data_IF_199953882273
#
_entry.id   IF_199953882273
#
_cell.length_a   1.000
_cell.length_b   1.000
_cell.length_c   1.000
_cell.angle_alpha   90.00
_cell.angle_beta   90.00
_cell.angle_gamma   90.00
#
_symmetry.space_group_name_H-M   'P 1'
#
loop_
_entity.id
_entity.type
_entity.pdbx_description
1 polymer ?
#
# COMPACT_ATOMS: atom_id res chain seq x y z
N UNK A 1 -33.69 3.11 -7.98
CA UNK A 1 -32.49 3.19 -6.86
C UNK A 1 -31.16 2.82 -7.18
N UNK A 2 -30.75 4.67 -7.55
CA UNK A 2 -29.96 5.36 -5.92
C UNK A 2 -28.35 4.78 -6.43
N UNK A 3 -27.51 6.13 -6.58
CA UNK A 3 -27.65 7.34 -7.31
C UNK A 3 -25.87 7.92 -7.11
N UNK A 4 -25.59 8.67 -8.08
CA UNK A 4 -24.91 9.70 -8.31
C UNK A 4 -23.26 9.43 -7.00
N UNK A 5 -21.57 10.72 -7.87
CA UNK A 5 -22.14 12.07 -8.20
C UNK A 5 -21.23 11.93 -9.77
N UNK A 6 -21.14 13.11 -10.25
CA UNK A 6 -21.02 14.03 -11.38
C UNK A 6 -21.77 13.51 -12.39
N UNK A 7 -23.57 14.60 -12.24
CA UNK A 7 -24.24 14.94 -13.70
C UNK A 7 -23.40 15.96 -14.51
N UNK A 8 -22.33 15.58 -15.59
CA UNK A 8 -22.09 16.31 -16.62
C UNK A 8 -20.92 15.87 -17.41
N UNK A 9 -21.11 14.61 -17.98
CA UNK A 9 -20.42 14.55 -19.15
C UNK A 9 -20.66 13.72 -20.07
N UNK A 10 -21.95 12.93 -20.64
CA UNK A 10 -22.00 12.03 -20.79
C UNK A 10 -23.20 12.84 -22.08
N UNK A 11 -23.03 14.30 -22.45
CA UNK A 11 -24.22 14.51 -23.53
C UNK A 11 -23.36 15.62 -24.28
N UNK A 12 -22.35 15.79 -23.95
CA UNK A 12 -21.44 16.64 -24.97
C UNK A 12 -20.06 16.07 -25.13
N UNK A 13 -19.67 15.49 -26.91
CA UNK A 13 -18.53 15.28 -26.63
C UNK A 13 -17.48 15.74 -26.63
N UNK A 14 -16.49 15.94 -25.37
CA UNK A 14 -15.72 16.15 -25.09
C UNK A 14 -14.51 14.57 -25.02
N UNK A 15 -13.96 14.81 -26.11
CA UNK A 15 -12.69 13.98 -26.35
C UNK A 15 -11.66 15.02 -26.02
N UNK A 16 -10.82 14.86 -25.04
CA UNK A 16 -9.28 15.29 -24.56
C UNK A 16 -8.44 15.12 -25.57
N UNK A 17 -8.66 16.27 -26.78
CA UNK A 17 -7.92 15.77 -27.96
C UNK A 17 -6.44 15.67 -27.96
N UNK A 18 -5.61 14.91 -27.68
CA UNK A 18 -4.33 14.45 -27.76
C UNK A 18 -4.74 13.52 -29.34
N UNK A 19 -5.47 14.09 -29.87
CA UNK A 19 -5.38 13.81 -31.57
C UNK A 19 -5.76 14.60 -32.36
N UNK A 20 -5.11 15.72 -33.23
CA UNK A 20 -5.52 16.19 -34.13
C UNK A 20 -6.20 15.40 -35.24
N UNK A 21 -7.66 15.60 -35.06
CA UNK A 21 -8.78 15.76 -36.23
C UNK A 21 -9.95 15.91 -35.77
N UNK A 22 -10.50 16.53 -36.23
CA UNK A 22 -12.23 17.34 -36.80
C UNK A 22 -12.99 17.25 -36.03
N UNK A 23 -13.12 17.55 -34.90
CA UNK A 23 -14.58 17.93 -34.46
C UNK A 23 -14.87 19.49 -34.00
N UNK A 24 -15.88 20.25 -35.32
CA UNK A 24 -16.58 21.60 -35.23
C UNK A 24 -17.65 20.74 -34.68
N UNK A 25 -17.59 21.01 -33.34
CA UNK A 25 -19.04 20.95 -32.36
C UNK A 25 -18.80 22.29 -31.43
N UNK A 26 -19.58 22.46 -30.80
CA UNK A 26 -20.17 23.28 -29.46
C UNK A 26 -19.50 22.69 -28.24
N UNK A 27 -18.83 22.82 -27.46
CA UNK A 27 -18.12 22.89 -26.38
C UNK A 27 -18.49 23.56 -24.80
N UNK A 28 -18.92 22.80 -23.84
CA UNK A 28 -19.05 23.59 -22.72
C UNK A 28 -18.18 23.00 -21.88
N UNK A 29 -16.86 23.48 -21.13
CA UNK A 29 -15.84 23.35 -20.81
C UNK A 29 -15.62 23.97 -19.11
N UNK A 30 -15.36 23.09 -18.21
CA UNK A 30 -15.19 23.79 -16.63
C UNK A 30 -13.68 23.28 -16.78
N UNK A 31 -12.98 24.64 -15.91
CA UNK A 31 -11.53 24.11 -15.54
C UNK A 31 -11.11 25.41 -14.77
N UNK A 32 -9.98 25.22 -13.55
CA UNK A 32 -9.61 26.20 -13.07
C UNK A 32 -8.49 27.21 -14.30
N UNK A 33 -8.54 28.08 -14.12
CA UNK A 33 -7.79 29.22 -15.26
C UNK A 33 -6.33 29.48 -14.88
N UNK A 34 -5.06 28.86 -15.60
CA UNK A 34 -4.28 28.53 -15.03
C UNK A 34 -3.14 29.97 -15.67
N UNK A 35 -3.79 30.74 -16.29
CA UNK A 35 -3.83 32.13 -17.07
C UNK A 35 -5.02 32.75 -17.68
N UNK A 36 -4.63 34.13 -18.07
CA UNK A 36 -5.24 34.65 -18.42
C UNK A 36 -5.16 36.06 -18.93
N UNK A 37 -4.55 36.43 -20.23
CA UNK A 37 -4.12 37.63 -20.92
C UNK A 37 -4.23 38.34 -22.49
N UNK A 38 -5.11 39.11 -22.45
CA UNK A 38 -5.53 39.73 -23.68
C UNK A 38 -6.12 39.15 -24.67
N UNK A 39 -7.11 38.07 -23.57
CA UNK A 39 -8.75 37.44 -24.22
C UNK A 39 -7.78 35.97 -24.80
N UNK A 40 -6.49 35.50 -24.43
CA UNK A 40 -6.00 34.11 -24.85
C UNK A 40 -6.04 33.38 -22.93
N UNK A 41 -6.31 32.73 -22.34
CA UNK A 41 -5.94 31.57 -21.51
C UNK A 41 -6.00 30.31 -21.47
N UNK A 42 -5.49 29.70 -20.53
CA UNK A 42 -5.51 28.51 -20.19
C UNK A 42 -6.20 27.28 -19.01
N UNK A 43 -6.96 26.83 -19.47
CA UNK A 43 -7.79 26.04 -18.11
C UNK A 43 -7.23 24.43 -17.90
N UNK A 44 -7.37 24.04 -16.74
CA UNK A 44 -7.21 22.41 -16.70
C UNK A 44 -8.05 21.93 -15.39
N UNK A 45 -8.71 21.02 -16.39
CA UNK A 45 -9.61 19.63 -15.26
C UNK A 45 -8.11 18.66 -15.04
N UNK A 46 -9.46 17.50 -14.61
CA UNK A 46 -8.79 16.53 -14.18
C UNK A 46 -8.36 15.41 -15.54
N UNK A 47 -8.41 16.18 -15.93
CA UNK A 47 -8.67 15.51 -18.22
C UNK A 47 -6.90 15.81 -18.75
N UNK A 48 -6.64 17.02 -18.24
CA UNK A 48 -5.59 17.67 -18.77
C UNK A 48 -5.70 19.30 -18.96
N UNK A 49 -5.20 20.25 -19.46
CA UNK A 49 -5.35 21.37 -20.19
C UNK A 49 -5.87 21.78 -21.33
N UNK A 50 -6.21 22.89 -21.78
CA UNK A 50 -6.71 23.09 -23.05
C UNK A 50 -6.80 24.75 -22.82
N UNK A 51 -6.36 25.21 -23.89
CA UNK A 51 -5.73 26.57 -24.51
C UNK A 51 -7.10 27.43 -24.82
N UNK A 52 -7.96 28.70 -25.01
CA UNK A 52 -8.54 29.58 -25.23
C UNK A 52 -8.42 31.13 -25.43
N UNK A 53 -9.24 30.95 -26.63
CA UNK A 53 -9.36 32.42 -26.69
C UNK A 53 -10.99 32.92 -26.60
N UNK A 54 -11.07 34.49 -26.68
CA UNK A 54 -12.34 34.85 -26.31
C UNK A 54 -12.66 36.48 -26.72
N UNK A 55 -13.08 36.67 -27.68
CA UNK A 55 -13.12 38.06 -28.17
C UNK A 55 -13.68 39.07 -27.37
N UNK A 56 -14.71 38.79 -26.30
CA UNK A 56 -15.24 39.42 -26.03
C UNK A 56 -14.12 39.69 -24.83
N UNK A 57 -14.99 41.20 -24.13
CA UNK A 57 -13.82 41.06 -23.30
C UNK A 57 -14.56 40.95 -21.59
N UNK A 58 -13.54 39.80 -21.14
CA UNK A 58 -13.71 39.13 -19.89
C UNK A 58 -13.30 40.08 -18.67
N UNK A 59 -13.79 40.56 -17.74
CA UNK A 59 -13.20 40.96 -16.65
C UNK A 59 -13.95 40.56 -14.93
N UNK A 60 -13.07 40.60 -14.63
CA UNK A 60 -13.51 40.32 -12.73
C UNK A 60 -12.85 38.72 -12.80
N UNK A 61 -12.45 37.86 -13.70
CA UNK A 61 -11.38 36.61 -13.58
C UNK A 61 -10.25 36.34 -13.26
N UNK A 62 -9.64 36.26 -12.57
CA UNK A 62 -8.03 35.86 -12.66
C UNK A 62 -7.60 34.26 -12.49
N UNK A 63 -6.45 34.10 -12.48
CA UNK A 63 -5.59 32.58 -12.31
C UNK A 63 -5.99 32.56 -11.15
N UNK A 64 -6.06 31.09 -10.88
CA UNK A 64 -6.84 30.03 -10.24
C UNK A 64 -8.29 30.27 -9.89
N UNK A 65 -9.13 31.22 -10.70
CA UNK A 65 -10.44 30.72 -10.79
C UNK A 65 -11.11 29.62 -11.94
N UNK A 66 -12.08 28.99 -10.90
CA UNK A 66 -12.70 28.03 -11.58
C UNK A 66 -13.78 28.79 -12.57
N UNK A 67 -13.90 28.64 -13.61
CA UNK A 67 -14.35 29.40 -15.09
C UNK A 67 -15.20 27.90 -15.83
N UNK A 68 -16.50 28.17 -16.40
CA UNK A 68 -16.97 27.80 -17.74
C UNK A 68 -17.00 28.86 -18.55
N UNK A 69 -16.30 27.75 -20.00
CA UNK A 69 -16.23 28.13 -21.47
C UNK A 69 -17.36 27.40 -22.11
N UNK A 70 -18.00 28.48 -23.02
CA UNK A 70 -18.85 27.97 -24.24
C UNK A 70 -18.71 28.63 -25.35
N UNK A 71 -18.09 27.74 -26.22
CA UNK A 71 -17.47 27.82 -27.65
C UNK A 71 -17.17 26.46 -28.35
N UNK A 72 -16.68 26.63 -29.56
CA UNK A 72 -16.19 25.52 -30.39
C UNK A 72 -14.72 25.67 -30.23
N UNK A 73 -14.74 24.25 -30.79
CA UNK A 73 -12.96 23.69 -30.87
C UNK A 73 -12.57 24.01 -32.02
N UNK A 74 -11.08 24.77 -32.52
CA UNK A 74 -11.03 25.10 -33.75
C UNK A 74 -9.43 25.04 -34.00
N UNK A 75 -8.81 24.13 -34.17
CA UNK A 75 -7.16 23.11 -34.11
C UNK A 75 -6.81 22.99 -32.37
N UNK A 76 -7.48 22.54 -31.35
CA UNK A 76 -7.44 21.92 -30.59
C UNK A 76 -7.28 23.61 -29.11
N UNK A 77 -7.81 24.68 -29.72
CA UNK A 77 -7.74 25.48 -29.06
C UNK A 77 -9.62 26.15 -28.95
N UNK A 78 -10.16 26.14 -27.61
CA UNK A 78 -11.36 26.58 -27.46
C UNK A 78 -11.73 28.13 -28.13
N UNK A 79 -12.63 28.22 -28.90
CA UNK A 79 -12.98 29.92 -29.18
C UNK A 79 -14.22 30.06 -28.85
N UNK A 80 -13.87 30.72 -27.63
CA UNK A 80 -15.32 30.73 -26.42
C UNK A 80 -15.83 31.87 -26.62
N UNK A 81 -17.14 32.02 -27.04
CA UNK A 81 -18.39 32.46 -27.00
C UNK A 81 -18.51 33.06 -25.74
N UNK A 82 -18.40 32.21 -24.67
CA UNK A 82 -19.17 32.77 -23.26
C UNK A 82 -18.01 31.99 -22.08
N UNK A 83 -17.63 33.06 -20.68
CA UNK A 83 -16.52 33.06 -19.55
C UNK A 83 -17.41 32.99 -19.28
N UNK A 84 -17.82 32.32 -18.02
CA UNK A 84 -18.33 31.93 -16.39
C UNK A 84 -17.81 31.74 -16.12
N UNK A 85 -17.43 32.65 -14.74
CA UNK A 85 -17.06 32.82 -13.14
C UNK A 85 -17.52 31.86 -12.97
N UNK A 86 -17.09 30.39 -11.94
CA UNK A 86 -17.73 29.25 -11.15
C UNK A 86 -17.66 29.82 -9.81
N UNK A 87 -15.86 29.72 -9.05
CA UNK A 87 -15.72 30.19 -8.05
C UNK A 87 -14.48 30.96 -8.21
N UNK A 88 -14.35 31.80 -7.26
CA UNK A 88 -13.14 32.45 -6.81
C UNK A 88 -12.31 31.79 -6.46
N UNK A 89 -10.76 32.69 -6.65
CA UNK A 89 -9.56 31.39 -6.06
C UNK A 89 -9.14 32.69 -5.04
N UNK A 90 -8.62 31.74 -3.76
CA UNK A 90 -7.29 33.08 -2.90
C UNK A 90 -6.61 33.04 -3.84
N UNK A 91 -6.22 34.11 -3.41
CA UNK A 91 -4.71 34.95 -3.96
C UNK A 91 -3.32 34.08 -4.27
N UNK A 92 -3.37 32.70 -4.00
CA UNK A 92 -2.23 32.15 -3.33
C UNK A 92 -2.66 30.56 -4.20
N UNK A 93 -3.31 29.90 -5.28
CA UNK A 93 -4.58 29.19 -5.73
C UNK A 93 -3.40 28.05 -6.10
N UNK A 94 -1.90 28.72 -6.29
CA UNK A 94 -0.88 26.99 -6.95
C UNK A 94 0.09 27.23 -6.06
N UNK A 95 -0.07 27.44 -4.63
CA UNK A 95 0.49 26.87 -3.70
C UNK A 95 -0.24 25.92 -3.16
N UNK A 96 0.12 24.52 -2.45
CA UNK A 96 -0.51 23.58 -1.55
C UNK A 96 -0.78 22.47 -2.81
N UNK A 97 -2.00 21.90 -2.50
CA UNK A 97 -2.44 20.66 -2.84
C UNK A 97 -2.81 20.53 -4.43
N UNK A 98 -3.35 21.86 -4.76
CA UNK A 98 -3.74 21.79 -6.54
C UNK A 98 -2.03 21.75 -7.71
N UNK A 99 -0.65 22.07 -7.18
CA UNK A 99 0.54 22.17 -7.63
C UNK A 99 1.31 20.87 -7.36
N UNK A 100 0.76 20.03 -5.98
CA UNK A 100 1.40 19.18 -5.75
C UNK A 100 0.94 17.92 -6.59
N UNK A 101 -0.80 18.23 -6.85
CA UNK A 101 -1.11 17.07 -7.62
C UNK A 101 -0.76 16.81 -8.72
N UNK A 102 -0.78 17.94 -9.51
CA UNK A 102 -0.20 18.37 -10.93
C UNK A 102 1.04 18.58 -11.26
N UNK A 103 2.02 18.67 -11.15
CA UNK A 103 3.41 18.74 -11.24
C UNK A 103 4.15 17.31 -11.04
N UNK A 104 3.19 16.56 -9.34
CA UNK A 104 4.19 15.24 -9.31
C UNK A 104 3.68 13.99 -9.71
N UNK A 105 3.00 14.13 -10.96
CA UNK A 105 2.31 13.09 -11.67
C UNK A 105 1.37 12.67 -10.20
N UNK A 106 0.89 12.74 -9.31
CA UNK A 106 -0.01 12.29 -8.09
C UNK A 106 -0.96 12.16 -8.43
N UNK A 107 -1.73 13.14 -8.94
CA UNK A 107 -3.11 13.01 -9.59
C UNK A 107 -3.40 11.35 -10.23
N UNK A 108 -1.89 11.20 -11.26
CA UNK A 108 -2.33 9.89 -12.33
C UNK A 108 -2.07 8.64 -10.71
N UNK A 109 -1.65 8.51 -9.72
CA UNK A 109 -1.13 7.56 -8.79
C UNK A 109 -2.00 7.56 -8.23
N UNK A 110 -2.93 8.35 -8.09
CA UNK A 110 -4.37 8.07 -7.67
C UNK A 110 -5.55 7.03 -8.13
N UNK A 111 -5.59 7.31 -9.55
CA UNK A 111 -6.17 6.37 -10.59
C UNK A 111 -5.41 5.42 -10.97
N UNK A 112 -4.07 4.84 -10.58
CA UNK A 112 -3.45 4.05 -10.68
C UNK A 112 -3.70 3.16 -9.04
N UNK A 113 -3.44 4.02 -8.03
CA UNK A 113 -4.62 3.04 -6.77
C UNK A 113 -5.85 2.61 -6.82
N UNK A 114 -6.54 3.57 -7.53
CA UNK A 114 -7.58 3.29 -7.47
C UNK A 114 -7.82 1.74 -8.55
N UNK A 115 -7.33 1.68 -9.09
CA UNK A 115 -7.23 0.47 -10.55
C UNK A 115 -6.93 -0.76 -9.72
N UNK A 116 -5.73 -0.52 -8.86
CA UNK A 116 -5.05 -2.09 -7.96
C UNK A 116 -6.04 -2.02 -7.39
N UNK A 117 -6.74 -1.16 -6.17
CA UNK A 117 -7.53 -1.74 -5.17
C UNK A 117 -8.99 -2.04 -5.69
N UNK A 118 -9.25 -2.25 -7.19
CA UNK A 118 -10.62 -2.63 -7.53
C UNK A 118 -9.66 -4.16 -8.41
N UNK A 119 -8.63 -4.47 -8.74
CA UNK A 119 -8.23 -5.29 -9.29
C UNK A 119 -8.09 -6.35 -8.42
N UNK A 120 -7.45 -5.66 -7.20
CA UNK A 120 -7.57 -6.89 -5.93
C UNK A 120 -8.62 -7.09 -5.49
N UNK A 121 -9.98 -6.64 -5.09
CA UNK A 121 -11.35 -6.96 -5.14
C UNK A 121 -11.56 -7.91 -6.07
N UNK A 122 -11.04 -7.92 -7.03
CA UNK A 122 -11.22 -8.53 -8.31
C UNK A 122 -11.02 -10.12 -8.17
N UNK A 123 -9.71 -10.27 -7.62
CA UNK A 123 -9.04 -11.17 -7.79
C UNK A 123 -9.58 -11.80 -6.17
N UNK A 124 -10.12 -11.58 -5.01
CA UNK A 124 -10.10 -11.91 -4.08
C UNK A 124 -11.99 -12.93 -4.15
N UNK A 125 -12.64 -11.60 -5.29
CA UNK A 125 -13.68 -12.41 -5.83
C UNK A 125 -14.17 -13.71 -6.41
N UNK A 126 -12.97 -13.84 -7.44
CA UNK A 126 -12.53 -14.56 -8.17
C UNK A 126 -12.04 -16.05 -7.82
N UNK A 127 -11.10 -15.70 -6.46
CA UNK A 127 -11.00 -16.96 -6.00
C UNK A 127 -11.92 -17.47 -4.60
N UNK A 128 -12.64 -16.86 -4.73
CA UNK A 128 -14.25 -17.33 -3.56
C UNK A 128 -13.85 -17.09 -2.45
N UNK A 129 -13.51 -15.85 -1.90
CA UNK A 129 -12.75 -14.90 -0.91
C UNK A 129 -14.41 -14.14 -0.31
N UNK A 130 -14.51 -13.86 1.05
CA UNK A 130 -15.78 -13.37 1.11
C UNK A 130 -14.94 -11.93 1.81
N UNK A 131 -15.47 -10.56 1.33
CA UNK A 131 -14.90 -9.48 2.37
C UNK A 131 -15.83 -9.36 3.13
N UNK A 132 -14.49 -9.09 4.14
CA UNK A 132 -15.44 -9.01 5.56
C UNK A 132 -14.93 -7.34 6.33
N UNK A 133 -15.37 -6.71 7.29
CA UNK A 133 -14.82 -5.74 7.95
C UNK A 133 -15.26 -6.21 9.46
N UNK A 134 -14.16 -5.48 10.05
CA UNK A 134 -13.31 -5.76 11.05
C UNK A 134 -13.65 -4.48 12.10
N UNK A 135 -13.71 -4.60 13.69
CA UNK A 135 -13.30 -3.23 14.09
C UNK A 135 -11.98 -2.54 14.02
N UNK A 136 -11.69 -1.60 13.81
CA UNK A 136 -10.38 -0.61 13.88
C UNK A 136 -10.23 -0.30 15.38
N UNK A 137 -11.20 0.05 15.86
CA UNK A 137 -11.49 0.77 17.66
C UNK A 137 -11.16 -0.45 18.26
N UNK A 138 -10.15 -0.84 19.04
CA UNK A 138 -10.32 -2.11 19.69
C UNK A 138 -9.80 -1.87 21.14
N UNK A 139 -10.05 -3.16 21.89
CA UNK A 139 -10.08 -3.30 23.49
C UNK A 139 -8.62 -3.52 23.87
N UNK A 140 -7.84 -4.43 23.12
CA UNK A 140 -6.73 -5.01 23.05
C UNK A 140 -6.10 -4.91 21.27
N UNK A 141 -5.43 -5.22 21.89
CA UNK A 141 -4.48 -5.56 20.19
C UNK A 141 -3.56 -6.82 20.18
N UNK A 142 -2.82 -7.68 19.31
CA UNK A 142 -2.08 -8.60 19.92
C UNK A 142 -0.86 -8.30 20.28
N UNK A 143 -0.05 -8.51 21.23
CA UNK A 143 1.13 -8.00 21.46
C UNK A 143 2.70 -8.01 20.61
N UNK A 144 2.79 -6.99 19.50
CA UNK A 144 3.80 -7.46 18.92
C UNK A 144 4.98 -6.11 19.50
N UNK A 145 6.05 -6.73 20.07
CA UNK A 145 7.35 -6.21 20.32
C UNK A 145 7.61 -4.87 20.05
N UNK A 146 7.80 -4.49 18.64
CA UNK A 146 7.86 -3.21 17.88
C UNK A 146 6.84 -2.57 17.68
N UNK A 147 5.42 -2.78 17.76
CA UNK A 147 4.45 -1.62 17.23
C UNK A 147 4.40 -1.22 18.25
N UNK A 148 4.10 -0.18 18.35
CA UNK A 148 3.50 1.25 19.23
C UNK A 148 2.01 1.74 18.82
N UNK A 149 0.99 1.58 19.62
CA UNK A 149 -0.19 1.74 19.56
C UNK A 149 -0.95 3.27 19.56
N UNK A 150 -1.73 3.63 18.56
CA UNK A 150 -2.37 5.04 18.72
C UNK A 150 -3.45 4.59 20.17
N UNK A 151 -3.58 5.40 21.06
CA UNK A 151 -4.77 5.58 22.18
C UNK A 151 -5.18 6.49 21.65
N UNK A 152 -6.63 6.07 22.33
CA UNK A 152 -8.01 7.04 22.47
C UNK A 152 -9.07 6.52 23.59
N UNK A 153 -9.88 7.68 24.27
CA UNK A 153 -10.68 7.06 25.13
C UNK A 153 -12.08 7.63 24.54
N UNK A 154 -12.69 6.40 24.96
CA UNK A 154 -14.25 6.36 24.48
C UNK A 154 -14.95 7.16 25.72
N UNK A 155 -16.02 8.71 25.38
CA UNK A 155 -16.05 9.12 26.27
C UNK A 155 -17.83 8.92 26.13
N UNK A 156 -18.55 8.35 26.63
CA UNK A 156 -20.05 8.01 26.81
C UNK A 156 -20.63 8.02 28.03
N UNK A 157 -21.69 8.79 28.31
CA UNK A 157 -22.36 8.69 29.59
C UNK A 157 -22.32 7.77 30.65
N UNK A 158 -21.95 6.48 30.47
CA UNK A 158 -21.82 5.59 31.30
C UNK A 158 -20.73 5.03 31.78
N UNK A 159 -19.74 5.42 31.15
CA UNK A 159 -18.14 4.53 31.59
C UNK A 159 -17.18 5.52 30.15
N UNK A 160 -16.08 5.93 31.20
CA UNK A 160 -14.96 6.08 30.17
C UNK A 160 -13.87 4.50 30.19
N UNK A 161 -13.55 4.40 29.08
CA UNK A 161 -12.97 3.51 28.67
C UNK A 161 -11.65 3.67 27.60
N UNK A 162 -10.61 3.09 27.81
CA UNK A 162 -9.59 2.97 26.88
C UNK A 162 -9.83 2.52 25.43
N UNK A 163 -9.69 2.60 24.31
CA UNK A 163 -9.37 1.82 23.10
C UNK A 163 -8.22 2.10 22.64
N UNK A 164 -7.43 1.86 21.83
CA UNK A 164 -6.34 1.34 20.49
C UNK A 164 -6.78 1.69 19.31
N UNK A 165 -6.15 1.99 17.97
CA UNK A 165 -6.15 1.70 16.86
C UNK A 165 -5.77 0.88 16.42
N UNK A 166 -6.61 0.15 15.68
CA UNK A 166 -5.89 -1.66 15.27
C UNK A 166 -4.59 -1.15 14.53
N UNK A 167 -3.45 -2.31 14.73
CA UNK A 167 -2.22 -2.05 13.67
C UNK A 167 -2.79 -3.38 12.63
N UNK A 168 -3.04 -4.21 12.90
CA UNK A 168 -3.79 -4.70 11.77
C UNK A 168 -5.44 -4.90 12.38
N UNK A 169 -6.36 -6.21 11.40
CA UNK A 169 -7.21 -6.84 11.52
C UNK A 169 -7.53 -7.76 11.62
N UNK A 170 -5.93 -8.38 12.05
CA UNK A 170 -6.28 -10.07 11.96
C UNK A 170 -6.48 -10.97 13.54
N UNK A 171 -6.71 -10.25 14.80
CA UNK A 171 -7.08 -10.47 16.00
C UNK A 171 -8.66 -11.06 15.69
N UNK A 172 -9.01 -10.02 14.70
CA UNK A 172 -10.63 -10.17 14.88
C UNK A 172 -10.97 -10.89 13.68
N UNK A 173 -10.44 -10.91 12.45
CA UNK A 173 -10.82 -11.95 11.54
C UNK A 173 -10.20 -13.18 12.18
N UNK A 174 -9.34 -13.21 12.70
CA UNK A 174 -9.35 -14.97 13.74
C UNK A 174 -10.32 -15.47 14.32
N UNK A 175 -11.13 -14.74 15.11
CA UNK A 175 -12.50 -14.95 15.60
C UNK A 175 -13.44 -15.06 14.76
N UNK A 176 -13.51 -14.48 13.64
CA UNK A 176 -14.24 -15.02 12.24
C UNK A 176 -14.02 -16.47 12.04
N UNK A 177 -13.07 -16.66 11.46
CA UNK A 177 -12.44 -18.12 11.52
C UNK A 177 -12.52 -18.99 12.54
N UNK A 178 -12.61 -18.40 13.65
CA UNK A 178 -13.08 -19.48 14.95
C UNK A 178 -14.59 -19.77 14.82
N UNK A 179 -15.32 -19.22 14.40
CA UNK A 179 -16.99 -19.20 13.74
C UNK A 179 -16.98 -19.92 12.51
N UNK A 180 -15.81 -20.63 11.77
CA UNK A 180 -16.78 -21.00 10.30
C UNK A 180 -16.55 -20.55 9.45
N UNK A 181 -15.69 -19.33 9.43
CA UNK A 181 -15.73 -18.55 8.02
C UNK A 181 -14.42 -19.31 7.55
N UNK A 182 -14.11 -19.86 6.07
CA UNK A 182 -13.31 -20.41 5.88
C UNK A 182 -12.02 -19.30 5.03
N UNK A 183 -12.79 -18.46 4.28
CA UNK A 183 -12.17 -17.80 2.90
C UNK A 183 -12.76 -16.57 3.24
N UNK A 184 -11.55 -15.40 3.59
CA UNK A 184 -12.08 -13.97 4.05
C UNK A 184 -10.62 -13.25 3.74
N UNK A 185 -11.36 -12.15 3.34
CA UNK A 185 -10.19 -11.11 3.01
C UNK A 185 -10.98 -9.35 3.60
N UNK A 186 -9.93 -8.74 3.71
CA UNK A 186 -10.50 -6.86 4.38
C UNK A 186 -9.68 -6.14 4.07
N UNK A 187 -9.89 -5.13 3.27
CA UNK A 187 -8.94 -3.83 2.61
C UNK A 187 -9.06 -3.00 4.11
N UNK A 188 -8.36 -2.58 4.96
CA UNK A 188 -8.32 -1.87 6.13
C UNK A 188 -7.83 -0.92 6.21
N UNK A 189 -7.66 0.09 7.28
CA UNK A 189 -7.05 1.30 7.56
C UNK A 189 -6.16 0.40 8.80
N UNK A 190 -4.89 0.63 8.56
CA UNK A 190 -3.92 0.02 10.00
C UNK A 190 -3.03 1.39 10.51
N UNK A 191 -3.08 1.39 11.78
CA UNK A 191 -2.59 2.14 12.52
C UNK A 191 -1.16 2.32 13.17
N UNK A 192 -0.02 2.46 13.22
CA UNK A 192 1.03 2.15 14.20
C UNK A 192 1.58 3.56 14.40
N UNK A 193 2.29 3.80 15.93
CA UNK A 193 2.23 5.00 15.95
C UNK A 193 4.07 4.65 16.66
N UNK A 194 5.01 6.05 15.76
CA UNK A 194 5.95 6.11 15.62
C UNK A 194 6.50 6.03 14.02
N UNK A 195 5.85 4.87 13.49
CA UNK A 195 6.22 4.40 11.97
C UNK A 195 6.34 5.49 11.20
N UNK A 196 7.14 6.87 10.81
CA UNK A 196 7.38 7.40 9.59
C UNK A 196 8.37 7.41 9.25
N UNK A 197 8.34 7.34 7.69
CA UNK A 197 9.64 7.44 6.96
C UNK A 197 9.23 6.97 5.38
N UNK A 198 9.91 7.11 4.35
CA UNK A 198 10.10 7.05 2.98
C UNK A 198 8.98 5.61 2.87
N UNK A 199 9.10 5.06 3.37
CA UNK A 199 8.26 3.81 3.62
C UNK A 199 6.48 3.45 4.45
N UNK A 200 6.66 4.29 5.27
CA UNK A 200 6.39 4.02 6.57
C UNK A 200 5.34 5.12 6.51
N UNK A 201 4.05 5.64 7.06
CA UNK A 201 2.86 6.34 7.39
C UNK A 201 2.45 5.54 8.34
N UNK A 202 2.23 6.28 9.52
CA UNK A 202 1.20 5.95 10.89
C UNK A 202 -0.04 5.58 10.79
N UNK A 203 -0.87 6.22 9.28
CA UNK A 203 -1.59 5.36 8.91
C UNK A 203 -1.51 4.86 7.46
N UNK A 204 -1.84 3.41 7.53
CA UNK A 204 -1.70 2.70 6.11
C UNK A 204 -2.66 1.98 5.68
N UNK A 205 -2.78 1.16 4.24
CA UNK A 205 -4.13 0.88 3.64
C UNK A 205 -3.36 -1.16 4.30
N UNK A 206 -4.15 -1.65 4.81
CA UNK A 206 -3.37 -3.28 4.55
C UNK A 206 -4.27 -3.86 3.59
N UNK A 207 -3.90 -5.31 3.17
CA UNK A 207 -4.50 -6.29 2.69
C UNK A 207 -4.61 -7.10 3.65
N UNK A 208 -5.35 -7.84 4.17
CA UNK A 208 -5.13 -9.07 4.78
C UNK A 208 -6.46 -10.35 4.55
N UNK A 209 -5.86 -11.39 4.56
CA UNK A 209 -6.98 -12.45 4.14
C UNK A 209 -6.14 -14.01 4.85
N UNK A 210 -7.32 -14.68 4.95
CA UNK A 210 -7.48 -15.55 5.57
C UNK A 210 -8.14 -16.91 5.25
N UNK A 211 -7.24 -17.92 4.70
CA UNK A 211 -7.78 -19.58 4.10
C UNK A 211 -7.76 -20.61 5.03
N UNK A 212 -8.57 -20.87 5.86
CA UNK A 212 -8.50 -22.08 6.93
C UNK A 212 -8.18 -23.46 5.99
N UNK A 213 -7.09 -24.28 6.61
CA UNK A 213 -7.00 -25.59 5.90
C UNK A 213 -5.64 -25.60 4.97
N UNK A 214 -5.41 -24.41 4.87
CA UNK A 214 -3.65 -23.64 4.13
C UNK A 214 -2.70 -23.45 4.68
N UNK A 215 -1.46 -23.81 4.53
CA UNK A 215 -0.31 -23.61 5.10
C UNK A 215 0.18 -22.24 4.04
N UNK A 216 1.35 -22.03 5.06
CA UNK A 216 1.90 -20.93 4.50
C UNK A 216 2.84 -20.77 2.98
N UNK A 217 2.82 -21.59 2.31
CA UNK A 217 2.90 -22.59 0.75
C UNK A 217 1.72 -22.12 -0.04
N UNK A 218 0.24 -22.00 0.60
CA UNK A 218 -0.58 -21.87 -0.30
C UNK A 218 -0.87 -20.29 -0.53
N UNK A 219 -0.39 -19.80 0.99
CA UNK A 219 -0.14 -18.47 0.90
C UNK A 219 0.80 -17.69 -0.04
N UNK A 220 1.73 -18.45 -0.25
CA UNK A 220 2.99 -17.99 -1.12
C UNK A 220 2.60 -17.89 -2.54
N UNK A 221 1.75 -18.84 -3.18
CA UNK A 221 1.06 -18.88 -4.28
C UNK A 221 -0.51 -17.75 -4.60
N UNK A 222 -0.92 -17.57 -3.65
CA UNK A 222 -1.76 -16.55 -3.49
C UNK A 222 -1.14 -14.93 -3.49
N UNK A 223 -0.04 -15.10 -2.99
CA UNK A 223 0.43 -13.57 -3.27
C UNK A 223 1.20 -13.67 -4.70
N UNK A 224 1.43 -14.50 -5.04
CA UNK A 224 2.46 -14.68 -6.62
C UNK A 224 1.37 -14.34 -7.32
N UNK A 225 0.01 -15.04 -7.56
CA UNK A 225 -1.25 -14.96 -8.57
C UNK A 225 -1.62 -13.45 -7.88
N UNK A 226 -2.02 -12.74 -6.64
CA UNK A 226 -2.38 -11.78 -6.50
C UNK A 226 -1.80 -10.80 -7.28
N UNK A 227 -0.31 -10.56 -7.20
CA UNK A 227 0.07 -9.40 -7.56
C UNK A 227 0.83 -10.07 -9.13
N UNK A 228 0.68 -10.66 -9.95
CA UNK A 228 0.40 -11.00 -11.10
C UNK A 228 -1.26 -10.37 -11.56
N UNK A 229 -2.02 -10.94 -11.04
CA UNK A 229 -3.39 -10.07 -11.34
C UNK A 229 -3.33 -9.10 -11.86
N UNK A 230 -2.82 -8.21 -10.67
CA UNK A 230 -3.25 -6.52 -10.28
C UNK A 230 -2.41 -6.38 -11.39
N UNK A 231 -1.04 -6.61 -11.70
CA UNK A 231 -0.07 -6.06 -12.94
C UNK A 231 -0.64 -5.99 -14.39
N UNK A 232 -1.75 -7.50 -14.40
CA UNK A 232 -2.00 -7.70 -15.65
C UNK A 232 -3.18 -6.53 -16.03
N UNK A 233 -3.86 -6.85 -14.86
CA UNK A 233 -5.23 -5.63 -15.09
C UNK A 233 -4.78 -4.28 -15.09
N UNK A 234 -3.88 -3.58 -14.35
CA UNK A 234 -4.01 -2.32 -14.27
C UNK A 234 -2.82 -1.86 -15.50
N UNK A 235 -1.82 -2.65 -15.88
CA UNK A 235 -0.59 -2.60 -16.92
C UNK A 235 -0.81 -3.02 -18.24
N UNK A 236 -1.60 -3.89 -18.12
CA UNK A 236 -1.83 -5.03 -19.72
C UNK A 236 -0.08 -6.67 -19.76
N UNK A 237 0.69 -6.40 -18.42
CA UNK A 237 1.44 -7.37 -18.71
C UNK A 237 1.85 -7.56 -17.37
N UNK A 238 2.96 -8.62 -17.15
CA UNK A 238 3.12 -9.38 -16.22
C UNK A 238 4.38 -8.99 -15.13
N UNK A 239 5.34 -7.55 -15.79
CA UNK A 239 6.07 -6.69 -14.97
C UNK A 239 5.83 -5.49 -15.07
N UNK A 240 6.88 -5.03 -13.90
CA UNK A 240 6.88 -3.61 -13.36
C UNK A 240 8.28 -3.23 -13.13
N UNK A 241 8.32 -1.54 -13.49
CA UNK A 241 10.14 -1.17 -13.38
C UNK A 241 10.30 -0.70 -12.35
N UNK A 242 10.96 -1.14 -11.02
CA UNK A 242 11.56 -0.77 -10.05
C UNK A 242 13.54 -0.27 -10.02
N UNK A 243 13.40 0.99 -9.97
CA UNK A 243 14.67 0.98 -9.89
C UNK A 243 15.72 1.12 -11.07
N UNK A 244 14.78 1.37 -11.65
CA UNK A 244 15.36 1.24 -13.18
C UNK A 244 15.84 -0.08 -13.93
N UNK A 245 14.78 -1.08 -12.80
CA UNK A 245 14.77 -2.72 -13.44
C UNK A 245 13.50 -3.30 -13.80
N UNK A 246 13.42 -3.60 -14.57
CA UNK A 246 12.67 -5.17 -15.09
C UNK A 246 12.34 -5.96 -14.17
N UNK A 247 11.18 -6.21 -13.57
CA UNK A 247 11.25 -7.23 -12.28
C UNK A 247 9.64 -8.18 -13.29
N UNK A 248 9.99 -9.34 -13.16
CA UNK A 248 8.79 -9.89 -13.33
C UNK A 248 8.23 -10.30 -12.18
N UNK A 249 7.08 -10.77 -12.87
CA UNK A 249 6.01 -10.89 -11.61
C UNK A 249 5.22 -12.22 -11.95
N UNK A 250 5.54 -12.80 -13.11
CA UNK A 250 4.78 -14.49 -12.96
C UNK A 250 5.55 -15.01 -11.83
N UNK A 251 4.31 -15.91 -11.74
CA UNK A 251 4.77 -17.04 -11.15
C UNK A 251 5.50 -18.30 -11.72
N UNK A 252 6.25 -19.15 -11.11
CA UNK A 252 6.64 -19.22 -9.51
C UNK A 252 7.88 -18.04 -9.24
N UNK A 253 8.00 -17.48 -8.39
CA UNK A 253 8.40 -16.42 -7.54
C UNK A 253 9.81 -17.35 -6.88
N UNK A 254 11.44 -16.47 -6.69
CA UNK A 254 11.94 -17.30 -6.61
C UNK A 254 11.54 -17.82 -4.74
N UNK A 255 12.17 -19.04 -4.56
CA UNK A 255 11.94 -19.04 -2.57
C UNK A 255 13.60 -19.64 -2.22
N UNK A 256 13.74 -18.49 -1.16
CA UNK A 256 14.78 -18.49 -0.49
C UNK A 256 14.49 -18.74 1.18
N UNK A 257 15.60 -19.63 2.15
CA UNK A 257 14.93 -20.16 3.07
C UNK A 257 15.82 -18.76 3.97
N UNK A 258 15.21 -18.50 5.29
CA UNK A 258 15.99 -16.97 6.07
C UNK A 258 17.85 -17.98 6.20
N UNK A 259 17.14 -19.24 6.42
CA UNK A 259 18.42 -19.72 6.97
C UNK A 259 19.85 -20.07 5.80
N UNK A 260 19.01 -20.02 4.26
CA UNK A 260 20.18 -20.15 3.31
C UNK A 260 20.90 -18.46 2.85
N UNK A 261 19.87 -17.69 3.23
CA UNK A 261 20.01 -16.31 2.43
C UNK A 261 20.94 -15.84 4.02
N UNK A 262 20.87 -15.87 5.17
CA UNK A 262 21.99 -15.63 6.45
C UNK A 262 23.63 -16.40 5.84
N UNK A 263 23.14 -17.87 5.72
CA UNK A 263 24.54 -18.47 4.99
C UNK A 263 25.29 -17.92 4.00
N UNK A 264 24.39 -17.83 2.58
CA UNK A 264 25.15 -17.16 2.01
C UNK A 264 25.18 -15.92 1.77
N UNK A 265 25.09 -14.71 2.49
CA UNK A 265 25.10 -13.39 2.23
C UNK A 265 25.66 -12.72 3.56
N UNK A 266 25.15 -12.91 5.02
CA UNK A 266 25.81 -12.62 5.97
C UNK A 266 26.58 -13.42 6.83
N UNK A 267 27.19 -14.81 5.72
CA UNK A 267 28.06 -15.64 6.46
C UNK A 267 27.64 -16.19 8.10
N UNK A 268 26.68 -16.26 8.38
CA UNK A 268 26.02 -16.55 9.39
C UNK A 268 25.27 -18.08 9.35
N UNK A 269 25.80 -18.84 10.67
CA UNK A 269 24.82 -20.25 10.68
C UNK A 269 23.89 -19.93 11.87
N UNK A 270 22.48 -19.93 11.29
CA UNK A 270 21.60 -19.05 12.36
C UNK A 270 21.21 -20.53 13.23
N UNK A 271 21.27 -21.74 12.65
CA UNK A 271 21.54 -22.91 13.35
C UNK A 271 22.04 -22.84 14.87
N UNK A 272 23.58 -22.36 14.54
CA UNK A 272 24.62 -22.61 15.36
C UNK A 272 24.51 -21.25 16.27
N UNK A 273 23.29 -20.40 15.91
CA UNK A 273 23.29 -19.05 16.90
C UNK A 273 22.05 -18.81 17.25
N UNK A 274 21.85 -19.55 18.29
CA UNK A 274 20.16 -19.64 18.41
C UNK A 274 19.86 -18.74 20.00
N UNK A 275 20.51 -18.12 20.46
CA UNK A 275 20.61 -17.56 21.32
C UNK A 275 21.09 -16.44 21.68
N UNK A 276 21.51 -14.91 22.20
CA UNK A 276 21.72 -13.42 21.55
C UNK A 276 22.89 -14.02 21.81
N UNK A 277 23.89 -14.21 22.69
CA UNK A 277 24.89 -14.81 22.81
C UNK A 277 26.18 -15.25 21.84
N UNK A 278 25.66 -16.04 21.36
CA UNK A 278 26.08 -17.29 20.80
C UNK A 278 26.06 -16.16 18.97
N UNK A 279 25.12 -15.36 18.76
CA UNK A 279 24.67 -14.57 17.61
C UNK A 279 25.56 -13.47 17.46
N UNK A 280 26.01 -12.43 18.86
CA UNK A 280 26.87 -12.11 19.50
C UNK A 280 28.25 -12.09 19.52
N UNK A 281 28.60 -12.66 19.56
CA UNK A 281 29.65 -13.57 18.85
C UNK A 281 30.19 -13.57 17.80
N UNK A 282 29.13 -14.51 17.09
CA UNK A 282 29.71 -14.58 15.57
C UNK A 282 29.25 -13.62 14.86
N UNK A 283 28.64 -12.60 15.36
CA UNK A 283 28.41 -11.09 14.65
C UNK A 283 29.72 -10.44 14.85
N UNK A 284 30.27 -10.23 16.17
CA UNK A 284 32.07 -9.69 16.41
C UNK A 284 32.52 -10.24 15.51
N UNK A 285 32.63 -11.33 15.71
CA UNK A 285 33.75 -12.24 14.61
C UNK A 285 33.46 -11.93 13.28
N UNK A 286 32.36 -11.73 12.67
CA UNK A 286 31.91 -11.41 11.14
C UNK A 286 32.42 -9.43 10.94
N UNK A 287 32.79 -9.13 11.96
CA UNK A 287 32.88 -7.36 11.61
C UNK A 287 31.97 -6.94 11.90
N UNK A 288 30.49 -6.96 12.23
CA UNK A 288 29.55 -6.41 12.46
C UNK A 288 29.82 -5.38 13.43
N UNK A 289 29.78 -3.97 13.05
CA UNK A 289 30.12 -3.11 14.06
C UNK A 289 28.69 -2.51 14.84
N UNK A 290 27.68 -2.75 14.43
CA UNK A 290 26.02 -2.73 15.12
C UNK A 290 25.75 -3.40 16.02
N UNK A 291 26.51 -4.76 15.82
CA UNK A 291 26.25 -5.79 16.96
C UNK A 291 26.56 -5.25 18.80
N UNK A 292 26.15 -5.18 19.27
CA UNK A 292 26.26 -4.67 20.83
C UNK A 292 25.76 -5.36 21.52
N UNK A 293 26.68 -5.58 22.72
CA UNK A 293 26.38 -6.39 23.89
C UNK A 293 25.39 -5.95 24.36
N UNK A 294 24.23 -7.13 24.99
CA UNK A 294 23.07 -6.79 25.33
C UNK A 294 21.76 -6.40 24.51
N UNK A 295 22.48 -6.67 23.25
CA UNK A 295 20.95 -6.78 22.05
C UNK A 295 20.60 -7.67 22.37
N UNK A 296 18.71 -7.85 22.04
CA UNK A 296 18.22 -9.14 21.97
C UNK A 296 19.23 -10.16 20.98
N UNK A 297 18.23 -11.22 20.90
CA UNK A 297 18.57 -12.29 19.49
C UNK A 297 17.67 -11.64 18.32
N UNK A 298 16.68 -10.88 18.56
CA UNK A 298 15.71 -10.51 17.36
C UNK A 298 16.48 -8.98 17.01
N UNK A 299 17.11 -7.73 18.11
CA UNK A 299 18.01 -7.11 17.11
C UNK A 299 18.95 -7.47 16.46
N UNK A 300 19.89 -8.57 16.84
CA UNK A 300 21.01 -9.00 16.36
C UNK A 300 20.15 -9.19 14.88
N UNK A 301 19.34 -10.13 14.79
CA UNK A 301 18.90 -10.61 13.66
C UNK A 301 18.74 -9.39 12.53
N UNK A 302 17.66 -8.76 12.94
CA UNK A 302 17.27 -7.44 12.19
C UNK A 302 18.66 -6.60 11.78
N UNK A 303 19.32 -6.46 12.68
CA UNK A 303 20.52 -5.57 12.51
C UNK A 303 21.46 -6.66 11.18
N UNK A 304 21.27 -7.48 11.23
CA UNK A 304 21.99 -8.59 9.93
C UNK A 304 21.69 -8.58 9.06
N UNK A 305 20.63 -8.45 8.56
CA UNK A 305 19.48 -8.57 8.21
C UNK A 305 19.41 -7.55 6.62
N UNK A 306 19.07 -6.41 7.61
CA UNK A 306 19.26 -5.32 7.05
C UNK A 306 20.72 -4.37 6.13
N UNK A 307 21.59 -4.90 7.14
CA UNK A 307 22.99 -4.87 6.85
C UNK A 307 23.61 -5.55 5.57
N UNK A 308 22.72 -7.12 5.43
CA UNK A 308 23.79 -7.65 4.45
C UNK A 308 22.75 -8.79 3.83
N UNK A 309 21.53 -8.77 4.38
CA UNK A 309 20.51 -9.61 3.79
C UNK A 309 19.72 -8.58 2.58
N UNK A 310 19.06 -7.59 3.01
CA UNK A 310 17.78 -6.85 2.08
C UNK A 310 19.01 -6.51 1.31
N UNK A 311 19.95 -5.94 1.36
CA UNK A 311 20.73 -5.25 -0.07
C UNK A 311 20.88 -6.48 -1.31
N UNK A 312 21.06 -7.38 -0.85
CA UNK A 312 21.23 -8.33 -1.61
C UNK A 312 20.12 -9.25 -2.07
N UNK A 313 18.55 -9.26 -1.74
CA UNK A 313 17.79 -9.40 -1.74
C UNK A 313 17.15 -8.46 -3.00
N UNK A 314 17.31 -7.07 -2.53
CA UNK A 314 17.08 -6.07 -3.28
C UNK A 314 17.32 -5.89 -4.96
N UNK A 315 19.13 -6.77 -4.91
CA UNK A 315 19.23 -7.42 -6.22
C UNK A 315 18.60 -8.58 -6.91
N UNK A 316 17.50 -9.07 -6.21
CA UNK A 316 16.25 -9.69 -6.68
C UNK A 316 15.39 -9.06 -7.27
N UNK A 317 14.38 -10.33 -7.99
CA UNK A 317 13.22 -9.76 -8.86
C UNK A 317 12.33 -9.43 -7.48
N UNK A 318 11.32 -10.71 -7.72
CA UNK A 318 10.48 -11.45 -6.60
C UNK A 318 10.74 -12.44 -6.01
N UNK A 319 10.50 -12.33 -4.83
CA UNK A 319 11.27 -13.28 -3.77
C UNK A 319 10.35 -13.76 -2.60
N UNK A 320 10.19 -15.04 -2.29
CA UNK A 320 9.92 -15.31 -0.96
C UNK A 320 11.08 -15.43 0.07
N UNK A 321 11.36 -14.70 0.67
CA UNK A 321 11.98 -15.46 2.04
C UNK A 321 11.11 -16.29 3.41
N UNK A 322 11.58 -17.28 3.43
CA UNK A 322 10.79 -18.20 4.23
C UNK A 322 11.25 -19.12 5.54
N UNK A 323 11.09 -20.28 6.34
CA UNK A 323 11.28 -20.57 6.97
C UNK A 323 11.96 -19.68 8.27
N UNK A 324 11.12 -18.69 8.77
CA UNK A 324 11.94 -17.95 9.53
C UNK A 324 12.62 -18.43 10.66
N UNK A 325 13.31 -18.57 11.74
CA UNK A 325 13.98 -18.84 13.03
C UNK A 325 12.96 -19.19 14.18
N UNK A 326 12.50 -19.96 14.68
CA UNK A 326 11.97 -20.34 15.79
C UNK A 326 11.42 -18.97 16.81
N UNK A 327 12.06 -17.83 16.88
CA UNK A 327 12.87 -16.88 17.63
C UNK A 327 11.30 -15.67 17.41
N UNK A 328 11.47 -15.44 16.07
CA UNK A 328 10.52 -14.72 15.27
C UNK A 328 9.10 -15.59 15.19
N UNK A 329 8.66 -16.71 15.77
CA UNK A 329 7.40 -17.74 14.92
C UNK A 329 5.84 -17.06 16.03
N UNK A 330 6.01 -15.59 16.06
CA UNK A 330 4.94 -15.42 17.29
C UNK A 330 3.71 -15.54 16.78
N UNK A 331 2.76 -15.81 16.34
CA UNK A 331 2.15 -16.01 15.08
C UNK A 331 1.82 -17.46 14.68
N UNK A 332 2.89 -18.00 13.91
CA UNK A 332 3.34 -18.61 13.45
C UNK A 332 3.26 -20.48 13.84
N UNK A 333 2.99 -21.06 13.21
CA UNK A 333 3.35 -22.20 13.63
C UNK A 333 4.55 -22.69 13.02
N UNK A 334 5.53 -23.67 14.01
CA UNK A 334 6.72 -23.97 14.20
C UNK A 334 6.46 -25.54 12.91
N UNK A 335 7.29 -25.90 12.28
CA UNK A 335 7.08 -26.69 11.22
C UNK A 335 7.32 -28.05 11.77
N UNK A 336 6.62 -28.75 10.92
CA UNK A 336 6.72 -30.38 11.81
C UNK A 336 7.21 -31.68 11.72
N UNK A 337 8.07 -30.97 10.64
CA UNK A 337 9.53 -31.86 10.55
C UNK A 337 10.99 -31.32 10.76
N UNK A 338 10.80 -29.51 11.12
CA UNK A 338 11.71 -28.94 11.62
C UNK A 338 11.06 -27.90 12.40
N UNK A 339 11.57 -27.96 13.70
CA UNK A 339 10.41 -27.13 14.71
C UNK A 339 11.88 -25.80 15.00
N UNK A 340 13.05 -26.24 14.61
CA UNK A 340 14.06 -25.08 14.85
C UNK A 340 13.23 -23.74 13.97
N UNK A 341 12.36 -23.80 12.79
CA UNK A 341 11.96 -23.15 11.98
C UNK A 341 10.36 -23.04 12.35
N UNK A 342 9.99 -21.79 11.68
CA UNK A 342 8.02 -21.33 11.45
C UNK A 342 8.21 -21.54 9.93
N UNK A 343 7.12 -21.58 10.17
CA UNK A 343 6.31 -22.16 8.51
C UNK A 343 5.57 -20.33 8.69
N UNK A 344 6.36 -19.51 8.24
CA UNK A 344 6.23 -18.04 7.86
C UNK A 344 7.04 -17.96 6.40
N UNK A 345 6.24 -16.47 5.81
CA UNK A 345 7.11 -15.76 4.55
C UNK A 345 6.96 -14.85 4.89
N UNK A 346 8.19 -13.92 3.96
CA UNK A 346 8.04 -12.57 3.23
C UNK A 346 8.22 -12.51 1.97
N UNK A 347 7.35 -11.92 1.32
CA UNK A 347 7.41 -11.66 -0.06
C UNK A 347 8.00 -9.80 -0.48
N UNK A 348 9.51 -10.00 -0.94
CA UNK A 348 10.09 -9.05 -1.32
C UNK A 348 9.89 -8.79 -2.83
N UNK A 349 9.81 -7.28 -3.74
CA UNK A 349 9.96 -6.61 -4.65
C UNK A 349 10.81 -6.39 -5.18
N UNK A 350 12.03 -6.57 -5.15
CA UNK A 350 13.19 -5.41 -5.40
C UNK A 350 13.05 -5.00 -4.32
N UNK A 351 13.74 -5.41 -3.23
CA UNK A 351 13.67 -4.69 -2.18
C UNK A 351 12.75 -4.36 -1.06
N UNK A 352 11.27 -4.12 -1.65
CA UNK A 352 10.26 -3.87 -0.35
C UNK A 352 9.46 -5.45 -0.18
N UNK A 353 9.14 -5.17 1.22
CA UNK A 353 8.44 -6.60 1.68
C UNK A 353 7.10 -6.01 1.45
N UNK A 354 6.27 -6.33 0.66
CA UNK A 354 5.42 -6.12 0.05
C UNK A 354 4.08 -7.23 1.03
N UNK A 355 4.38 -8.06 1.77
CA UNK A 355 3.34 -8.88 2.22
C UNK A 355 3.93 -9.51 3.76
N UNK A 356 3.25 -10.18 5.17
CA UNK A 356 4.00 -11.03 6.00
C UNK A 356 2.86 -11.80 5.82
N UNK A 357 3.38 -13.52 5.95
CA UNK A 357 2.12 -14.64 5.90
C UNK A 357 2.69 -15.82 6.69
N UNK A 358 1.62 -16.33 7.30
CA UNK A 358 2.48 -17.73 8.03
C UNK A 358 1.24 -18.76 8.13
N UNK A 359 1.50 -19.89 8.22
CA UNK A 359 0.75 -21.10 8.81
C UNK A 359 0.30 -20.55 10.32
N UNK A 360 -0.99 -20.35 10.46
CA UNK A 360 -1.41 -19.84 11.37
C UNK A 360 -1.61 -20.65 12.89
N UNK A 361 -0.61 -20.23 13.83
CA UNK A 361 -0.56 -20.98 15.20
C UNK A 361 -2.43 -21.13 15.63
N UNK A 362 -2.73 -22.15 16.32
CA UNK A 362 -3.72 -22.59 16.10
C UNK A 362 -3.84 -23.49 17.82
N UNK A 363 -3.48 -23.55 18.31
CA UNK A 363 -3.07 -24.32 19.65
C UNK A 363 -2.81 -23.02 20.60
N UNK A 364 -4.09 -23.06 21.49
CA UNK A 364 -4.43 -22.01 22.27
C UNK A 364 -3.51 -22.02 23.70
N UNK A 365 -2.56 -22.88 23.67
CA UNK A 365 -1.56 -23.11 24.85
C UNK A 365 -0.80 -22.89 24.51
N UNK A 366 -0.09 -22.97 23.49
CA UNK A 366 1.18 -22.36 23.20
C UNK A 366 1.08 -20.93 22.78
N UNK A 367 -0.30 -20.48 22.30
CA UNK A 367 -0.46 -18.99 21.74
C UNK A 367 -0.21 -18.28 23.46
N UNK A 368 -0.99 -18.34 24.48
CA UNK A 368 -1.09 -18.47 25.62
C UNK A 368 0.33 -17.73 26.32
N UNK A 369 1.37 -19.42 25.76
CA UNK A 369 2.85 -19.54 26.66
C UNK A 369 3.73 -17.96 25.74
N UNK A 370 3.27 -17.89 24.34
CA UNK A 370 3.88 -16.82 23.55
C UNK A 370 3.61 -15.17 24.12
N UNK A 371 2.28 -15.34 24.51
CA UNK A 371 2.01 -13.93 24.72
C UNK A 371 2.27 -13.66 26.54
N UNK A 372 2.54 -14.98 27.19
CA UNK A 372 3.41 -14.33 28.51
C UNK A 372 4.70 -14.23 28.37
N UNK A 373 5.55 -14.84 27.00
CA UNK A 373 6.81 -14.25 27.26
C UNK A 373 7.10 -12.89 26.98
N UNK A 374 6.40 -12.36 25.83
CA UNK A 374 5.85 -11.04 25.10
C UNK A 374 5.61 -9.71 26.52
N UNK A 375 4.87 -10.17 27.15
CA UNK A 375 4.86 -9.18 28.83
C UNK A 375 6.09 -8.93 29.10
N UNK A 376 7.04 -9.49 29.05
CA UNK A 376 8.29 -9.02 30.26
C UNK A 376 9.03 -7.61 29.56
#
# INVERSE_FOLDING_TARGET
MHTRYYPSRVLWRHQPAATASTTTGEVAVRGRLLHFTAGRGRIADESGEVDFVVKERVVGIKAGDIVELYGIVVEGIIDATQVRLLALSSAVWHQGDWSRFHANGLWANMWVRAAVLDAVRDFFKGADFLAVETPTLVLASAQEEHIQLFATEYQGDKAQKQFYLAPSPELYMKRLLGVGFERIYQISRSYRNGEMGPQHNPEFTLIEWYRAYASYEEIMADVEDLVSHVAKSVLGRSSVVRAGREIDLQPPWERLSVRDAFARWAAVDLDASTDAESLFRRARALGYGSARRGDSWEDLYHKILLERVEPELAKLGAVHLFDYPRQLAALAKLKGGDPTVAERTEAYLGGVELSNGYTELNDPAQQRERFARGVQ
#
